data_IF_281595056932
#
_entry.id   IF_281595056932
#
_cell.length_a   1.000
_cell.length_b   1.000
_cell.length_c   1.000
_cell.angle_alpha   90.00
_cell.angle_beta   90.00
_cell.angle_gamma   90.00
#
_symmetry.space_group_name_H-M   'P 1'
#
loop_
_entity.id
_entity.type
_entity.pdbx_description
1 polymer ?
#
# COMPACT_ATOMS: atom_id res chain seq x y z
N UNK A 1 9.42 -10.05 -3.46
CA UNK A 1 8.83 -8.93 -3.62
C UNK A 1 8.39 -8.73 -2.23
N UNK A 2 8.59 -7.29 -1.02
CA UNK A 2 8.25 -7.14 -0.28
C UNK A 2 7.69 -5.94 0.09
N UNK A 3 6.72 -5.88 0.98
CA UNK A 3 6.04 -4.78 1.45
C UNK A 3 6.09 -4.25 2.67
N UNK A 4 6.59 -2.94 2.67
CA UNK A 4 6.91 -1.86 3.95
C UNK A 4 5.66 -1.14 3.77
N UNK A 5 4.57 -0.56 5.00
CA UNK A 5 3.58 -0.20 5.11
C UNK A 5 4.20 0.59 6.48
N UNK A 6 4.10 2.62 6.25
CA UNK A 6 4.35 3.11 7.62
C UNK A 6 3.10 3.69 7.51
N UNK A 7 2.82 4.12 9.04
CA UNK A 7 1.75 4.65 9.40
C UNK A 7 2.03 6.14 9.47
N UNK A 8 1.26 6.49 9.38
CA UNK A 8 1.08 8.50 9.34
C UNK A 8 1.05 8.69 11.48
N UNK A 9 1.89 9.73 11.67
CA UNK A 9 2.09 9.90 12.72
C UNK A 9 1.23 11.91 12.92
N UNK A 10 0.32 11.89 11.87
CA UNK A 10 0.00 13.49 11.74
C UNK A 10 -1.18 13.83 12.50
N UNK A 11 -0.45 14.18 13.60
CA UNK A 11 -1.33 15.33 14.45
C UNK A 11 -0.89 16.50 14.66
N UNK A 12 -1.24 18.09 13.89
CA UNK A 12 -1.07 19.15 14.76
C UNK A 12 -1.96 19.95 15.51
N UNK A 13 -2.22 19.19 16.46
CA UNK A 13 -3.08 19.43 17.99
C UNK A 13 -2.11 18.55 19.32
N UNK A 14 -2.37 19.16 19.96
CA UNK A 14 -1.84 18.52 21.36
C UNK A 14 -1.86 17.06 21.15
N UNK A 15 -0.21 16.32 21.18
CA UNK A 15 0.14 15.40 20.75
C UNK A 15 -0.32 14.54 22.00
N UNK A 16 -1.27 14.36 22.29
CA UNK A 16 -1.84 13.08 23.02
C UNK A 16 -2.06 11.66 22.45
N UNK A 17 -1.37 10.72 22.66
CA UNK A 17 -1.89 9.33 22.53
C UNK A 17 -2.73 9.14 23.37
N UNK A 18 -4.10 8.48 22.91
CA UNK A 18 -5.07 8.30 23.58
C UNK A 18 -4.99 7.15 24.02
N UNK A 19 -5.05 6.61 24.90
CA UNK A 19 -4.86 5.90 25.93
C UNK A 19 -5.71 4.24 25.83
N UNK A 20 -5.55 3.48 25.75
CA UNK A 20 -6.50 1.66 25.48
C UNK A 20 -7.54 2.14 24.41
N UNK A 21 -6.87 2.63 23.74
CA UNK A 21 -7.88 2.66 21.95
C UNK A 21 -7.06 1.92 21.26
N UNK A 22 -6.96 0.76 20.33
CA UNK A 22 -6.57 0.50 18.83
C UNK A 22 -7.10 0.87 18.04
N UNK A 23 -6.80 1.18 16.88
CA UNK A 23 -7.19 1.52 15.41
C UNK A 23 -6.79 0.34 14.74
N UNK A 24 -7.90 -0.39 14.14
CA UNK A 24 -7.50 -1.50 12.90
C UNK A 24 -7.95 -0.96 11.47
N UNK A 25 -7.31 -1.05 10.32
CA UNK A 25 -7.64 -0.71 9.41
C UNK A 25 -6.86 -1.77 8.76
N UNK A 26 -8.10 -2.32 7.89
CA UNK A 26 -7.92 -3.48 7.14
C UNK A 26 -7.20 -3.18 5.42
N UNK A 27 -6.03 -3.58 5.15
CA UNK A 27 -5.58 -3.50 3.72
C UNK A 27 -6.26 -4.57 3.18
N UNK A 28 -5.95 -4.15 1.37
CA UNK A 28 -5.36 -4.95 0.85
C UNK A 28 -4.21 -5.07 0.05
N UNK A 29 -3.33 -5.65 -0.53
CA UNK A 29 -2.08 -5.88 -1.01
C UNK A 29 -2.23 -6.70 -2.33
N UNK A 30 -1.69 -6.47 -3.56
CA UNK A 30 -1.49 -7.23 -4.60
C UNK A 30 -0.54 -6.53 -5.81
N UNK A 31 -0.83 -7.86 -6.93
CA UNK A 31 -0.04 -7.44 -7.94
C UNK A 31 -1.35 -7.94 -9.26
N UNK A 32 -1.53 -7.05 -10.26
CA UNK A 32 -2.39 -7.32 -11.64
C UNK A 32 -1.00 -7.42 -12.65
N UNK A 33 -1.59 -8.26 -13.52
CA UNK A 33 -0.18 -8.27 -14.52
C UNK A 33 -1.48 -8.75 -15.50
N UNK A 34 -1.23 -8.44 -16.74
CA UNK A 34 -1.24 -7.88 -18.28
C UNK A 34 -0.66 -8.93 -19.12
N UNK A 35 -0.72 -9.61 -20.14
CA UNK A 35 -0.11 -10.62 -21.32
C UNK A 35 -0.06 -9.14 -22.32
N UNK A 36 0.62 -8.71 -22.84
CA UNK A 36 1.27 -7.87 -23.55
C UNK A 36 1.74 -8.55 -24.91
N UNK A 37 0.99 -9.86 -25.81
CA UNK A 37 1.50 -10.16 -26.44
C UNK A 37 2.18 -10.77 -26.97
N UNK A 38 3.22 -11.40 -28.01
CA UNK A 38 4.59 -12.24 -28.41
C UNK A 38 5.46 -11.55 -27.88
N UNK A 39 6.14 -11.42 -26.80
CA UNK A 39 7.32 -10.48 -26.38
C UNK A 39 8.32 -10.86 -27.37
N UNK A 40 8.88 -9.44 -27.63
CA UNK A 40 10.43 -9.84 -27.98
C UNK A 40 11.30 -9.29 -26.72
N UNK A 41 11.99 -10.64 -26.79
CA UNK A 41 13.00 -10.88 -25.79
C UNK A 41 12.73 -10.72 -24.22
N UNK A 42 12.04 -9.85 -23.67
CA UNK A 42 12.46 -9.35 -21.93
C UNK A 42 11.56 -8.93 -21.28
N UNK A 43 10.48 -8.41 -21.40
CA UNK A 43 8.77 -8.04 -20.94
C UNK A 43 7.63 -8.49 -21.46
N UNK A 44 6.83 -9.72 -21.54
CA UNK A 44 5.58 -10.23 -22.01
C UNK A 44 4.48 -9.74 -20.79
N UNK A 45 5.00 -9.51 -19.68
CA UNK A 45 3.85 -8.94 -18.90
C UNK A 45 4.24 -7.51 -18.51
N UNK A 46 2.70 -6.57 -18.64
CA UNK A 46 2.90 -5.21 -17.80
C UNK A 46 2.05 -5.62 -16.34
N UNK A 47 2.86 -5.43 -15.71
CA UNK A 47 2.45 -5.58 -13.95
C UNK A 47 2.31 -4.39 -13.09
N UNK A 48 1.30 -4.66 -12.35
CA UNK A 48 0.55 -3.32 -10.86
C UNK A 48 0.81 -3.70 -10.30
N UNK A 49 1.82 -3.50 -8.93
CA UNK A 49 1.57 -3.69 -7.52
C UNK A 49 1.10 -2.89 -6.40
N UNK A 50 0.08 -3.21 -6.42
CA UNK A 50 -0.93 -1.68 -5.50
C UNK A 50 -1.20 -2.48 -3.95
N UNK A 51 -1.53 -1.60 -3.50
CA UNK A 51 -1.97 -1.18 -2.04
C UNK A 51 -3.40 -0.42 -1.75
N UNK A 52 -4.20 -0.94 -1.28
CA UNK A 52 -5.83 -0.11 -1.52
C UNK A 52 -6.54 -0.42 -0.03
N UNK A 53 -7.41 0.20 -0.15
CA UNK A 53 -8.65 -0.07 1.47
C UNK A 53 -9.41 -1.63 0.92
N UNK A 54 -9.46 -2.47 1.84
CA UNK A 54 -10.59 -3.15 1.97
C UNK A 54 -11.96 -2.43 1.23
N UNK A 55 -12.53 -1.65 1.88
CA UNK A 55 -13.24 -1.02 1.37
C UNK A 55 -13.28 0.09 0.52
N UNK A 56 -12.23 0.11 -0.53
CA UNK A 56 -12.46 1.52 -1.06
C UNK A 56 -11.75 2.88 -0.52
N UNK A 57 -11.39 2.88 1.04
CA UNK A 57 -11.50 4.11 1.85
C UNK A 57 -9.97 4.86 1.35
N UNK A 58 -9.66 5.91 1.75
CA UNK A 58 -8.26 6.70 1.61
C UNK A 58 -7.57 6.29 2.42
N UNK A 59 -6.36 5.61 2.13
CA UNK A 59 -5.45 5.72 3.46
C UNK A 59 -4.60 6.52 3.88
N UNK A 60 -4.28 7.38 2.80
CA UNK A 60 -3.48 8.64 3.28
C UNK A 60 -3.74 9.31 4.34
N UNK A 61 -4.85 9.18 5.18
CA UNK A 61 -4.85 9.69 6.89
C UNK A 61 -4.14 8.44 7.55
N UNK A 62 -3.97 7.54 7.47
CA UNK A 62 -3.30 6.62 7.99
C UNK A 62 -2.07 6.19 7.77
N UNK A 63 -1.87 5.74 6.14
CA UNK A 63 -0.48 5.26 5.82
C UNK A 63 0.40 6.77 5.35
N UNK A 64 1.58 6.49 5.94
CA UNK A 64 2.61 8.03 5.23
C UNK A 64 3.02 7.59 4.08
N UNK A 65 3.26 6.57 3.83
CA UNK A 65 4.13 6.00 2.72
C UNK A 65 4.38 4.73 2.71
N UNK A 66 4.58 3.85 1.55
CA UNK A 66 4.44 2.91 1.16
C UNK A 66 5.85 2.62 0.26
N UNK A 67 6.45 1.19 0.63
CA UNK A 67 8.01 0.77 0.06
C UNK A 67 7.97 -0.59 -0.55
N UNK A 68 8.01 -0.10 -1.92
CA UNK A 68 7.89 -1.30 -3.00
C UNK A 68 9.33 -1.86 -3.15
N UNK A 69 9.79 -3.22 -2.42
CA UNK A 69 11.15 -3.89 -2.42
C UNK A 69 10.98 -4.71 -4.08
N UNK A 70 11.42 -4.67 -5.13
CA UNK A 70 11.50 -5.23 -6.17
C UNK A 70 12.76 -6.08 -6.32
N UNK A 71 12.92 -7.50 -6.77
CA UNK A 71 13.76 -8.22 -7.36
C UNK A 71 14.73 -7.50 -8.60
#
# INVERSE_FOLDING_TARGET
MTLFVLCSDHFQGTNKRVKDIELCVPIVNGTIAFYLGKASKSQSQKWTVYVRGAANEVLGAVIKHVVFQLH
#
